data_IF_035058032788
#
_entry.id   IF_035058032788
#
_cell.length_a   1.000
_cell.length_b   1.000
_cell.length_c   1.000
_cell.angle_alpha   90.00
_cell.angle_beta   90.00
_cell.angle_gamma   90.00
#
_symmetry.space_group_name_H-M   'P 1'
#
loop_
_entity.id
_entity.type
_entity.pdbx_description
1 polymer ?
#
# COMPACT_ATOMS: atom_id res chain seq x y z
N UNK A 1 36.05 -20.11 -59.06
CA UNK A 1 34.66 -19.68 -59.32
C UNK A 1 33.78 -20.22 -57.89
N UNK A 2 33.83 -19.56 -56.78
CA UNK A 2 32.81 -20.02 -55.99
C UNK A 2 32.60 -18.60 -54.83
N UNK A 3 31.03 -18.27 -54.91
CA UNK A 3 30.40 -16.97 -54.88
C UNK A 3 29.68 -17.23 -53.45
N UNK A 4 30.66 -16.70 -51.86
CA UNK A 4 30.43 -16.53 -50.92
C UNK A 4 28.98 -15.25 -50.44
N UNK A 5 27.92 -16.32 -50.18
CA UNK A 5 26.90 -15.31 -49.89
C UNK A 5 26.84 -15.35 -48.64
N UNK A 6 26.82 -13.73 -48.94
CA UNK A 6 26.77 -12.84 -47.29
C UNK A 6 25.14 -12.57 -46.86
N UNK A 7 24.44 -13.53 -46.76
CA UNK A 7 23.55 -13.25 -46.20
C UNK A 7 23.44 -12.73 -44.74
N UNK A 8 23.43 -11.49 -45.10
CA UNK A 8 23.01 -10.43 -43.86
C UNK A 8 22.43 -10.82 -42.49
N UNK A 9 23.86 -10.48 -41.88
CA UNK A 9 23.19 -10.64 -40.01
C UNK A 9 22.23 -9.47 -39.77
N UNK A 10 20.85 -9.84 -39.77
CA UNK A 10 19.44 -9.14 -39.27
C UNK A 10 20.10 -8.75 -37.92
N UNK A 11 21.10 -7.59 -37.71
CA UNK A 11 21.48 -6.99 -36.83
C UNK A 11 20.74 -6.85 -35.47
N UNK A 12 20.68 -8.14 -34.63
CA UNK A 12 19.47 -7.81 -33.29
C UNK A 12 19.89 -6.04 -32.44
N UNK A 13 19.23 -5.58 -32.94
CA UNK A 13 19.17 -3.92 -32.37
C UNK A 13 18.98 -4.10 -30.68
N UNK A 14 20.02 -4.16 -30.27
CA UNK A 14 19.93 -4.41 -28.50
C UNK A 14 18.52 -3.65 -27.78
N UNK A 15 17.36 -3.50 -28.02
CA UNK A 15 16.47 -2.69 -27.13
C UNK A 15 17.22 -2.19 -26.03
N UNK A 16 17.67 -0.84 -26.00
CA UNK A 16 17.73 -0.24 -24.69
C UNK A 16 17.47 -0.53 -23.71
N UNK A 17 17.93 -1.03 -22.35
CA UNK A 17 16.43 -1.26 -21.40
C UNK A 17 16.67 0.01 -20.75
N UNK A 18 15.22 0.97 -21.58
CA UNK A 18 14.58 2.05 -20.93
C UNK A 18 14.36 1.80 -19.47
N UNK A 19 15.07 2.31 -18.85
CA UNK A 19 14.68 2.11 -17.38
C UNK A 19 13.33 3.33 -17.41
N UNK A 20 12.63 2.28 -17.00
CA UNK A 20 11.35 3.58 -17.05
C UNK A 20 11.63 3.96 -15.66
N UNK A 21 11.67 5.15 -15.47
CA UNK A 21 11.86 6.15 -14.64
C UNK A 21 10.50 6.84 -14.24
N UNK A 22 9.41 5.75 -13.63
CA UNK A 22 8.85 6.65 -13.25
C UNK A 22 8.52 7.50 -12.01
N UNK A 23 7.64 8.63 -12.33
CA UNK A 23 7.87 9.57 -10.97
C UNK A 23 7.04 8.75 -9.78
N UNK A 24 7.68 9.48 -9.10
CA UNK A 24 7.19 9.37 -7.56
C UNK A 24 5.54 9.83 -7.14
N UNK A 25 4.81 10.77 -8.05
CA UNK A 25 3.89 11.14 -8.12
C UNK A 25 2.85 9.63 -8.77
N UNK A 26 3.19 9.16 -9.89
CA UNK A 26 2.51 8.22 -10.60
C UNK A 26 3.01 6.98 -9.70
N UNK A 27 3.88 6.60 -9.10
CA UNK A 27 4.06 5.48 -8.08
C UNK A 27 2.75 5.77 -6.50
N UNK A 28 2.48 6.61 -6.33
CA UNK A 28 1.59 7.24 -5.36
C UNK A 28 -0.13 7.48 -5.76
N UNK A 29 -0.13 7.26 -7.52
CA UNK A 29 -1.54 7.28 -7.57
C UNK A 29 -1.64 5.75 -7.80
N UNK A 30 -0.65 4.73 -8.18
CA UNK A 30 -0.95 3.31 -8.63
C UNK A 30 -0.80 2.45 -7.22
N UNK A 31 -0.36 3.03 -5.90
CA UNK A 31 -0.67 2.71 -4.76
C UNK A 31 -2.20 2.35 -4.34
N UNK A 32 -2.42 0.83 -3.74
CA UNK A 32 -3.84 0.51 -3.34
C UNK A 32 -3.68 1.74 -1.81
N UNK A 33 -5.08 2.38 -1.80
CA UNK A 33 -5.49 2.62 -0.89
C UNK A 33 -5.56 1.21 0.47
N UNK A 34 -6.02 0.32 0.34
CA UNK A 34 -6.33 -0.60 1.59
C UNK A 34 -5.55 -1.95 1.22
N UNK A 35 -4.34 -1.69 2.12
CA UNK A 35 -3.99 -3.82 2.06
C UNK A 35 -4.14 -4.25 2.95
N UNK A 36 -5.35 -5.07 3.28
CA UNK A 36 -5.63 -5.80 4.92
C UNK A 36 -5.72 -6.97 4.43
N UNK A 37 -5.50 -7.82 5.25
CA UNK A 37 -5.64 -9.75 5.58
C UNK A 37 -6.87 -9.97 6.17
N UNK A 38 -7.63 -11.19 5.93
CA UNK A 38 -8.59 -11.81 6.41
C UNK A 38 -7.95 -12.41 8.49
N UNK A 39 -9.18 -12.47 9.19
CA UNK A 39 -8.71 -12.43 10.54
C UNK A 39 -8.44 -11.24 11.64
N UNK A 40 -8.27 -11.55 12.67
CA UNK A 40 -8.29 -11.23 13.59
C UNK A 40 -6.53 -9.97 13.12
N UNK A 41 -6.52 -9.06 13.04
CA UNK A 41 -4.86 -8.25 12.92
C UNK A 41 -4.82 -7.30 13.14
N UNK A 42 -3.44 -6.50 13.03
CA UNK A 42 -3.12 -5.27 13.82
C UNK A 42 -3.09 -4.11 12.24
N UNK A 43 -3.54 -2.63 12.48
CA UNK A 43 -3.58 -2.21 11.10
C UNK A 43 -3.12 -0.98 11.64
N UNK A 44 -2.14 -0.68 10.97
CA UNK A 44 -1.72 1.32 10.99
C UNK A 44 -2.89 1.78 9.75
N UNK A 45 -3.26 3.15 10.10
CA UNK A 45 -3.55 4.68 9.43
C UNK A 45 -2.22 5.46 8.87
N UNK A 46 -2.01 4.93 7.25
CA UNK A 46 -0.59 6.10 7.23
C UNK A 46 -1.22 6.93 6.51
N UNK A 47 -0.34 7.73 6.46
CA UNK A 47 -0.11 9.45 5.50
C UNK A 47 1.24 9.32 4.25
N UNK A 48 0.81 8.96 3.35
CA UNK A 48 2.19 8.58 2.26
C UNK A 48 1.91 10.08 1.40
N UNK A 49 3.45 10.35 1.01
CA UNK A 49 3.47 11.78 0.24
C UNK A 49 4.93 11.65 -0.64
N UNK A 50 4.99 12.59 -1.63
CA UNK A 50 6.10 12.67 -2.34
C UNK A 50 6.71 13.51 -1.50
N UNK A 51 8.46 13.63 -1.21
CA UNK A 51 9.66 14.39 -0.54
C UNK A 51 9.11 15.71 -0.85
N UNK A 52 8.99 16.31 0.17
CA UNK A 52 8.87 17.78 0.08
C UNK A 52 7.40 18.21 -0.30
N UNK A 53 6.56 17.31 -0.86
CA UNK A 53 5.46 17.86 -0.96
C UNK A 53 4.01 17.04 0.05
N UNK A 54 3.33 17.50 0.91
CA UNK A 54 2.14 16.62 1.75
C UNK A 54 0.88 17.10 1.16
N UNK A 55 0.62 18.18 0.15
CA UNK A 55 -0.43 18.67 -0.76
C UNK A 55 -1.15 17.51 -1.38
N UNK A 56 -0.44 16.32 -1.42
CA UNK A 56 -0.84 15.50 -2.48
C UNK A 56 -0.65 14.21 -2.16
N UNK A 57 -0.47 13.86 -0.17
CA UNK A 57 -1.02 13.04 0.78
C UNK A 57 -2.19 11.90 0.65
N UNK A 58 -1.75 10.66 0.24
CA UNK A 58 -2.59 9.26 0.05
C UNK A 58 -2.60 9.00 1.44
N UNK A 59 -3.91 8.50 2.12
CA UNK A 59 -4.15 8.39 3.31
C UNK A 59 -4.18 6.73 2.53
N UNK A 60 -3.49 5.89 3.37
CA UNK A 60 -3.66 4.54 3.03
C UNK A 60 -3.70 3.25 4.41
N UNK A 61 -4.16 2.46 4.41
CA UNK A 61 -4.76 1.06 5.35
C UNK A 61 -3.74 0.39 5.48
N UNK A 62 -2.90 -0.18 6.27
CA UNK A 62 -2.27 -1.28 6.48
C UNK A 62 -2.83 -2.08 7.31
N UNK A 63 -2.89 -3.50 7.37
CA UNK A 63 -3.13 -4.92 8.35
C UNK A 63 -2.95 -5.87 8.00
N UNK A 64 -2.37 -6.92 9.20
CA UNK A 64 -1.70 -7.95 8.99
C UNK A 64 -1.81 -8.55 10.04
N UNK A 65 -1.72 -9.86 10.33
CA UNK A 65 -1.70 -10.86 11.23
C UNK A 65 -0.60 -10.58 11.52
N UNK A 66 0.04 -10.10 12.71
CA UNK A 66 1.46 -9.62 13.01
C UNK A 66 1.09 -9.38 14.81
N UNK A 67 1.74 -9.25 15.68
CA UNK A 67 1.97 -9.38 17.19
C UNK A 67 2.68 -7.87 17.58
N UNK A 68 3.31 -6.93 16.66
CA UNK A 68 3.77 -5.38 16.52
C UNK A 68 2.92 -4.83 15.42
N UNK A 69 2.45 -3.76 16.04
CA UNK A 69 2.39 -2.30 14.73
C UNK A 69 3.53 -2.42 13.95
N UNK A 70 5.15 -2.26 14.99
CA UNK A 70 6.25 -1.56 13.90
C UNK A 70 6.55 -2.45 12.96
N UNK A 71 6.46 -4.05 13.22
CA UNK A 71 6.48 -4.31 11.64
C UNK A 71 5.77 -3.91 10.35
N UNK A 72 4.72 -3.71 10.54
CA UNK A 72 3.92 -2.90 9.72
C UNK A 72 4.66 -2.08 9.00
N UNK A 73 5.11 -1.30 10.63
CA UNK A 73 5.21 0.04 10.16
C UNK A 73 6.69 0.05 9.10
N UNK A 74 7.48 -0.67 9.79
CA UNK A 74 9.04 -0.47 9.17
C UNK A 74 9.12 -1.14 7.65
N UNK A 75 8.04 -2.11 7.39
CA UNK A 75 7.86 -2.95 6.67
C UNK A 75 7.28 -1.67 5.33
N UNK A 76 6.04 -0.93 5.43
CA UNK A 76 5.65 -0.23 4.67
C UNK A 76 6.54 0.80 4.28
N UNK A 77 7.41 1.69 5.36
CA UNK A 77 8.35 2.28 5.25
C UNK A 77 9.13 2.20 4.12
N UNK A 78 9.77 1.03 4.09
CA UNK A 78 11.35 0.27 3.54
C UNK A 78 10.47 -0.16 1.78
N UNK A 79 9.40 -0.23 2.21
CA UNK A 79 8.72 -0.27 0.73
C UNK A 79 8.19 0.90 0.11
N UNK A 80 7.83 1.82 0.62
CA UNK A 80 7.56 3.22 0.20
C UNK A 80 8.98 4.42 -0.51
N UNK A 81 9.92 3.81 0.69
CA UNK A 81 11.05 4.83 0.40
C UNK A 81 11.93 4.18 -0.79
N UNK A 82 11.66 2.89 -1.74
CA UNK A 82 12.15 1.97 -2.72
C UNK A 82 11.31 3.00 -3.55
N UNK A 83 9.85 3.71 -3.31
CA UNK A 83 9.47 4.32 -4.87
C UNK A 83 9.47 5.63 -4.82
N UNK A 84 10.35 6.07 -3.88
CA UNK A 84 10.62 7.88 -3.40
C UNK A 84 9.97 8.51 -2.75
N UNK A 85 9.09 7.31 -1.87
CA UNK A 85 7.60 8.35 -1.18
C UNK A 85 7.80 8.20 0.53
N UNK A 86 7.60 9.23 1.31
CA UNK A 86 7.85 9.27 2.50
C UNK A 86 6.43 8.98 2.96
N UNK A 87 6.71 8.43 3.80
CA UNK A 87 5.51 8.13 5.30
C UNK A 87 5.31 8.74 6.55
N UNK A 88 4.25 9.34 6.92
CA UNK A 88 3.69 9.58 8.34
C UNK A 88 3.10 8.45 9.25
N UNK A 89 3.18 8.00 9.78
CA UNK A 89 1.99 7.28 11.16
C UNK A 89 1.10 8.06 11.49
N UNK A 90 -0.36 7.91 11.31
CA UNK A 90 -1.29 8.73 11.38
C UNK A 90 -2.09 7.99 12.86
N UNK A 91 -1.50 6.83 13.68
CA UNK A 91 -1.60 6.11 14.47
C UNK A 91 -1.98 4.84 14.43
N UNK A 92 -2.98 3.51 14.79
CA UNK A 92 -3.34 2.39 14.76
C UNK A 92 -4.31 1.99 15.65
N UNK A 93 -4.73 0.61 15.18
CA UNK A 93 -5.57 0.05 15.82
C UNK A 93 -5.55 -1.75 15.62
N UNK A 94 -6.40 -2.63 16.20
CA UNK A 94 -7.25 -4.02 15.90
C UNK A 94 -7.80 -3.91 14.62
N UNK A 95 -8.28 -4.77 14.00
CA UNK A 95 -9.35 -4.97 13.29
C UNK A 95 -9.66 -6.85 13.22
N UNK A 96 -11.04 -7.18 13.73
CA UNK A 96 -11.60 -8.32 13.20
C UNK A 96 -12.03 -8.43 11.58
N UNK A 97 -11.61 -8.77 10.28
CA UNK A 97 -11.88 -9.09 8.87
C UNK A 97 -12.04 -10.31 9.41
N UNK A 98 -13.87 -10.14 9.18
CA UNK A 98 -14.56 -11.96 8.81
C UNK A 98 -15.18 -11.34 7.19
N UNK A 99 -14.07 -12.32 6.20
CA UNK A 99 -15.11 -11.38 4.85
C UNK A 99 -15.57 -12.57 4.44
N UNK A 100 -15.92 -14.09 4.91
CA UNK A 100 -17.29 -14.65 5.05
C UNK A 100 -18.40 -14.22 5.16
N UNK A 101 -18.18 -13.51 6.50
CA UNK A 101 -19.47 -12.34 7.15
C UNK A 101 -19.80 -11.43 6.91
N UNK A 102 -19.12 -10.75 5.82
CA UNK A 102 -18.21 -9.67 4.80
C UNK A 102 -18.84 -8.70 6.49
N UNK A 103 -18.43 -9.01 7.43
CA UNK A 103 -18.12 -8.04 8.66
C UNK A 103 -16.83 -7.66 9.03
N UNK A 104 -16.72 -6.49 9.72
CA UNK A 104 -15.52 -5.75 9.97
C UNK A 104 -15.20 -5.01 10.96
N UNK A 105 -14.86 -5.05 12.27
CA UNK A 105 -14.98 -4.72 13.44
C UNK A 105 -12.87 -3.68 13.39
N UNK A 106 -13.39 -2.63 13.88
CA UNK A 106 -12.51 -1.86 14.22
C UNK A 106 -12.15 -1.89 15.95
N UNK A 107 -11.29 -1.61 16.69
CA UNK A 107 -11.24 -1.07 17.95
C UNK A 107 -9.74 -1.25 18.11
N UNK A 108 -9.39 -0.68 19.74
CA UNK A 108 -8.43 -0.88 20.25
C UNK A 108 -7.21 0.39 19.72
N UNK A 109 -5.67 0.66 20.26
CA UNK A 109 -4.96 1.60 19.90
C UNK A 109 -3.52 0.69 19.32
N UNK A 110 -2.83 1.24 18.98
CA UNK A 110 -1.39 0.95 19.19
C UNK A 110 -0.59 1.80 20.07
N UNK A 111 0.02 0.96 20.48
CA UNK A 111 1.13 1.67 21.79
C UNK A 111 2.44 2.27 21.38
N UNK A 112 2.83 2.10 20.39
CA UNK A 112 3.49 3.03 19.89
C UNK A 112 3.58 4.35 19.14
N UNK A 113 2.66 4.62 18.04
CA UNK A 113 1.84 5.41 17.51
C UNK A 113 0.60 6.16 17.88
N UNK A 114 -0.22 5.37 18.96
CA UNK A 114 -1.63 5.60 19.68
C UNK A 114 -2.66 5.60 18.35
N UNK A 115 -3.56 5.61 19.24
CA UNK A 115 -5.11 5.32 18.03
C UNK A 115 -4.99 6.05 17.05
N UNK A 116 -5.65 5.03 15.99
CA UNK A 116 -5.44 5.84 14.72
C UNK A 116 -7.24 6.46 15.02
N UNK A 117 -8.09 7.15 13.99
CA UNK A 117 -9.17 7.54 13.43
C UNK A 117 -9.29 6.73 12.62
N UNK A 118 -10.57 5.79 13.58
CA UNK A 118 -11.11 4.79 13.46
C UNK A 118 -12.30 4.95 12.38
N UNK A 119 -13.07 6.06 12.62
CA UNK A 119 -14.32 6.32 11.60
C UNK A 119 -13.47 6.49 10.14
N UNK A 120 -12.18 7.13 10.17
CA UNK A 120 -11.47 7.88 8.85
C UNK A 120 -11.17 6.36 8.29
N UNK A 121 -10.86 5.41 8.86
CA UNK A 121 -10.23 4.16 8.51
C UNK A 121 -11.79 3.48 7.73
N UNK A 122 -12.59 3.45 8.85
CA UNK A 122 -13.98 2.65 8.13
C UNK A 122 -14.38 3.35 6.95
N UNK A 123 -14.04 5.00 6.80
CA UNK A 123 -14.60 5.42 5.43
C UNK A 123 -13.77 4.62 4.15
N UNK A 124 -12.44 5.16 4.31
CA UNK A 124 -11.46 4.37 3.85
C UNK A 124 -11.81 3.21 2.94
N UNK A 125 -11.97 2.17 4.25
CA UNK A 125 -12.26 0.80 4.05
C UNK A 125 -13.63 0.62 2.96
N UNK A 126 -14.49 1.54 3.56
CA UNK A 126 -15.83 1.66 2.36
C UNK A 126 -16.04 2.23 1.28
N UNK A 127 -14.88 2.90 0.98
CA UNK A 127 -14.45 3.69 -0.63
C UNK A 127 -13.98 2.37 -0.99
N UNK A 128 -13.36 1.33 -1.00
CA UNK A 128 -12.80 0.04 -1.83
C UNK A 128 -13.82 -0.45 -2.15
N UNK A 129 -13.77 -0.56 -3.67
CA UNK A 129 -14.34 -1.85 -4.01
C UNK A 129 -14.41 -2.82 -3.25
N UNK A 130 -13.59 -3.84 -2.92
CA UNK A 130 -13.81 -4.83 -1.92
C UNK A 130 -14.40 -4.92 -1.24
N UNK A 131 -15.03 -3.74 0.34
CA UNK A 131 -15.32 -3.55 1.37
C UNK A 131 -16.14 -2.81 1.67
N UNK A 132 -16.96 -2.19 0.28
CA UNK A 132 -18.12 -1.42 0.30
C UNK A 132 -19.31 -2.15 0.95
N UNK A 133 -19.56 -3.14 0.71
CA UNK A 133 -20.76 -3.81 1.15
C UNK A 133 -20.52 -4.49 2.50
N UNK A 134 -19.44 -4.09 3.08
CA UNK A 134 -19.46 -4.58 4.49
C UNK A 134 -19.78 -3.84 5.63
N UNK A 135 -20.17 -4.52 6.88
CA UNK A 135 -20.65 -4.18 7.66
C UNK A 135 -19.44 -3.79 8.66
N UNK A 136 -19.54 -2.95 8.73
CA UNK A 136 -18.05 -1.64 9.37
C UNK A 136 -18.49 -1.15 10.56
N UNK A 137 -18.26 -1.77 11.57
CA UNK A 137 -18.51 -1.42 13.08
C UNK A 137 -16.93 -0.57 13.68
N UNK A 138 -17.27 0.24 14.29
CA UNK A 138 -16.22 1.02 15.48
C UNK A 138 -16.50 0.47 16.83
N UNK A 139 -15.94 0.37 17.56
CA UNK A 139 -16.31 0.60 19.01
C UNK A 139 -14.82 1.03 19.55
N UNK A 140 -15.49 1.88 21.06
CA UNK A 140 -14.21 3.07 21.79
C UNK A 140 -13.50 1.70 22.16
#
# INVERSE_FOLDING_TARGET
MKILNCFSLIGQCAKPILRTYTSPAADLLKLPRVDIKEGKLRYLLLSVYIHGETKHARTVVRGWNTDSHDDIYYKNVRAMEKLGLCTKCLGGGKMDNDESARKIKIHGSCKTFGAANHHKTKEILLSSSKYKNFNITVKK
#
